data_IF_260241576416
#
_entry.id   IF_260241576416
#
_cell.length_a   1.000
_cell.length_b   1.000
_cell.length_c   1.000
_cell.angle_alpha   90.00
_cell.angle_beta   90.00
_cell.angle_gamma   90.00
#
_symmetry.space_group_name_H-M   'P 1'
#
loop_
_entity.id
_entity.type
_entity.pdbx_description
1 polymer ?
#
# COMPACT_ATOMS: atom_id res chain seq x y z
N UNK A 1 19.14 1.38 -11.68
CA UNK A 1 19.46 3.37 -11.69
C UNK A 1 18.52 3.62 -12.50
N UNK A 2 17.45 4.88 -12.23
CA UNK A 2 17.33 5.59 -11.32
C UNK A 2 16.20 5.80 -11.33
N UNK A 3 15.26 5.86 -10.53
CA UNK A 3 13.78 6.96 -10.05
C UNK A 3 14.35 7.57 -8.62
N UNK A 4 14.29 8.84 -9.38
CA UNK A 4 14.51 9.68 -8.39
C UNK A 4 14.07 9.60 -6.85
N UNK A 5 14.10 9.47 -5.58
CA UNK A 5 14.51 9.63 -4.36
C UNK A 5 13.95 11.45 -4.25
N UNK A 6 13.19 11.93 -4.90
CA UNK A 6 13.15 12.71 -3.79
C UNK A 6 11.75 12.85 -2.89
N UNK A 7 11.71 12.76 -2.12
CA UNK A 7 10.60 12.75 -0.74
C UNK A 7 9.74 13.60 -1.42
N UNK A 8 8.61 12.63 -1.88
CA UNK A 8 7.45 13.53 -2.76
C UNK A 8 6.62 13.83 -1.47
N UNK A 9 6.20 14.99 -0.92
CA UNK A 9 5.77 15.43 -0.02
C UNK A 9 4.49 14.71 -0.10
N UNK A 10 3.55 13.99 0.98
CA UNK A 10 2.63 13.32 0.60
C UNK A 10 1.72 14.29 0.65
N UNK A 11 0.43 13.81 -0.70
CA UNK A 11 -0.21 14.91 -0.83
C UNK A 11 -1.07 15.27 0.35
N UNK A 12 -1.70 16.70 0.16
CA UNK A 12 -3.07 16.85 1.60
C UNK A 12 -4.08 15.81 1.26
N UNK A 13 -5.03 15.42 2.61
CA UNK A 13 -4.26 15.73 3.97
C UNK A 13 -3.58 15.13 4.76
N UNK A 14 -2.43 13.97 3.53
CA UNK A 14 -1.39 12.84 4.20
C UNK A 14 -0.54 14.09 4.63
N UNK A 15 0.60 13.86 5.93
CA UNK A 15 1.65 14.36 6.26
C UNK A 15 2.45 12.65 6.03
N UNK A 16 3.64 13.09 5.91
CA UNK A 16 4.84 11.75 5.40
C UNK A 16 4.68 10.93 7.29
N UNK A 17 4.76 10.07 7.02
CA UNK A 17 6.15 9.46 8.32
C UNK A 17 7.28 9.27 8.10
N UNK A 18 7.95 9.53 9.17
CA UNK A 18 9.19 9.45 9.45
C UNK A 18 10.16 7.79 9.65
N UNK A 19 10.80 8.01 8.96
CA UNK A 19 11.69 6.39 8.98
C UNK A 19 10.75 5.58 8.54
N UNK A 20 9.65 5.30 7.78
CA UNK A 20 8.56 4.70 7.07
C UNK A 20 8.52 5.63 5.20
N UNK A 21 9.57 5.19 4.23
CA UNK A 21 9.17 5.53 2.98
C UNK A 21 8.89 4.61 2.23
N UNK A 22 7.56 4.17 1.76
CA UNK A 22 6.49 6.05 1.70
C UNK A 22 5.26 5.83 2.34
N UNK A 23 5.35 5.75 3.50
CA UNK A 23 3.86 5.87 4.34
C UNK A 23 3.85 7.27 5.02
N UNK A 24 2.48 7.97 4.67
CA UNK A 24 1.87 9.10 4.85
C UNK A 24 0.47 8.83 5.75
N UNK A 25 0.50 9.57 6.43
CA UNK A 25 -1.08 9.51 7.65
C UNK A 25 -1.77 10.84 7.21
N UNK A 26 -2.76 10.79 7.08
CA UNK A 26 -4.24 11.71 7.57
C UNK A 26 -4.44 11.24 8.89
N UNK A 27 -4.20 12.54 9.81
CA UNK A 27 -4.29 12.23 11.37
C UNK A 27 -5.63 12.19 11.13
N UNK A 28 -6.49 13.28 10.67
CA UNK A 28 -8.41 13.50 11.05
C UNK A 28 -8.83 12.44 10.56
N UNK A 29 -8.32 11.06 9.83
CA UNK A 29 -9.27 10.03 9.45
C UNK A 29 -8.65 9.11 10.54
N UNK A 30 -7.44 9.15 11.50
CA UNK A 30 -6.96 7.74 12.30
C UNK A 30 -8.03 7.90 13.47
N UNK A 31 -8.60 6.19 13.39
CA UNK A 31 -9.61 5.88 14.65
C UNK A 31 -8.61 5.83 15.82
N UNK A 32 -6.94 5.46 15.29
CA UNK A 32 -6.23 5.18 16.96
C UNK A 32 -6.15 7.21 17.30
N UNK A 33 -5.92 7.59 16.35
CA UNK A 33 -5.72 9.25 16.71
C UNK A 33 -7.47 10.17 17.77
N UNK A 34 -8.16 9.87 17.00
CA UNK A 34 -9.63 10.39 17.19
C UNK A 34 -10.25 10.11 18.46
N UNK A 35 -10.11 8.02 18.75
CA UNK A 35 -10.64 7.28 19.70
C UNK A 35 -9.65 6.88 20.66
N UNK A 36 -8.42 7.18 20.24
CA UNK A 36 -7.95 6.27 21.13
C UNK A 36 -6.80 4.84 21.02
N UNK A 37 -6.05 4.21 21.07
CA UNK A 37 -4.93 3.22 20.53
C UNK A 37 -6.08 1.99 20.40
N UNK A 38 -7.01 1.88 21.75
CA UNK A 38 -7.67 0.62 21.75
C UNK A 38 -9.19 0.74 20.52
N UNK A 39 -9.09 1.83 20.16
CA UNK A 39 -10.14 1.81 18.93
C UNK A 39 -9.76 1.33 17.81
N UNK A 40 -8.38 1.40 17.24
CA UNK A 40 -7.98 0.50 16.03
C UNK A 40 -6.46 0.33 16.29
N UNK A 41 -6.19 -0.90 16.38
CA UNK A 41 -4.20 -1.16 16.00
C UNK A 41 -4.40 -1.78 15.40
N UNK A 42 -5.05 -1.89 13.28
CA UNK A 42 -4.59 -2.74 12.80
C UNK A 42 -3.02 -2.45 11.83
N UNK A 43 -2.61 -1.62 12.24
CA UNK A 43 -1.79 -1.40 11.10
C UNK A 43 -0.27 -1.84 11.80
N UNK A 44 -0.04 -1.83 13.09
CA UNK A 44 1.01 -2.63 14.11
C UNK A 44 0.49 -4.47 13.94
N UNK A 45 -0.34 -4.68 14.06
CA UNK A 45 -0.92 -6.16 14.05
C UNK A 45 -0.65 -6.80 12.93
N UNK A 46 -0.67 -6.07 11.83
CA UNK A 46 -1.13 -6.51 10.19
C UNK A 46 0.58 -6.35 9.70
N UNK A 47 1.18 -5.77 10.45
CA UNK A 47 3.05 -5.62 10.07
C UNK A 47 3.80 -6.80 10.25
N UNK A 48 4.42 -6.87 9.00
CA UNK A 48 4.97 -8.54 8.88
C UNK A 48 6.57 -8.71 9.67
N UNK A 49 6.88 -7.02 9.50
CA UNK A 49 8.52 -6.40 10.29
C UNK A 49 8.18 -6.32 11.57
N UNK A 50 6.83 -5.55 12.52
CA UNK A 50 6.60 -4.91 13.57
C UNK A 50 7.34 -3.75 13.63
N UNK A 51 7.49 -3.33 12.50
CA UNK A 51 7.97 -1.90 12.33
C UNK A 51 7.34 -0.98 12.61
N UNK A 52 5.73 -0.87 13.16
CA UNK A 52 5.44 0.12 13.42
C UNK A 52 4.45 -0.24 15.09
N UNK A 53 4.17 1.26 15.93
CA UNK A 53 3.35 1.16 17.04
C UNK A 53 2.60 2.21 17.08
N UNK A 54 1.34 2.49 18.04
CA UNK A 54 0.33 3.30 17.72
C UNK A 54 1.06 4.57 19.05
N UNK A 55 1.34 5.89 18.57
CA UNK A 55 1.26 6.59 20.06
C UNK A 55 0.67 7.84 19.69
N UNK A 56 0.30 8.74 20.24
CA UNK A 56 -0.55 9.95 21.19
C UNK A 56 -1.09 10.71 19.21
N UNK A 57 0.16 10.89 18.55
CA UNK A 57 0.10 11.73 17.35
C UNK A 57 -0.48 10.62 16.20
N UNK A 58 -0.74 9.31 16.40
CA UNK A 58 -0.91 8.51 15.82
C UNK A 58 0.48 6.83 15.61
N UNK A 59 0.04 6.39 13.89
CA UNK A 59 1.42 5.25 14.05
C UNK A 59 2.32 6.33 13.81
N UNK A 60 3.74 5.34 14.73
CA UNK A 60 5.00 5.73 14.57
C UNK A 60 5.74 4.34 13.69
N UNK A 61 6.96 4.76 13.13
CA UNK A 61 7.72 3.58 12.51
C UNK A 61 8.96 3.39 13.09
N UNK A 62 9.19 2.92 14.02
CA UNK A 62 10.30 2.16 14.83
C UNK A 62 11.39 1.05 14.53
N UNK A 63 10.95 0.23 13.56
CA UNK A 63 11.36 -1.01 13.05
C UNK A 63 11.94 -0.97 11.73
N UNK A 64 12.59 -1.65 11.01
CA UNK A 64 12.80 -2.20 9.78
C UNK A 64 11.41 -2.39 8.47
N UNK A 65 11.11 -1.09 8.16
CA UNK A 65 9.51 -0.51 7.49
C UNK A 65 10.16 -1.78 5.83
N UNK A 66 9.64 -2.67 5.71
CA UNK A 66 9.64 -3.23 4.47
C UNK A 66 9.25 -2.37 3.21
N UNK A 67 8.31 -1.26 3.34
CA UNK A 67 8.00 -0.54 2.76
C UNK A 67 6.57 -1.40 1.43
N UNK A 68 6.39 -2.34 2.43
CA UNK A 68 5.11 -3.99 1.56
C UNK A 68 3.76 -3.05 1.18
N UNK A 69 3.41 -1.55 2.18
CA UNK A 69 1.72 -1.18 2.25
C UNK A 69 1.16 -2.33 2.87
N UNK A 70 1.08 -3.41 3.68
CA UNK A 70 0.31 -4.04 4.35
C UNK A 70 -0.72 -3.04 5.22
N UNK A 71 -0.13 -2.24 6.17
CA UNK A 71 -0.63 -1.49 6.77
C UNK A 71 -1.31 -0.52 6.15
N UNK A 72 -1.33 0.19 5.31
CA UNK A 72 -2.20 1.06 4.30
C UNK A 72 -3.08 0.23 3.88
N UNK A 73 -3.15 -0.70 3.29
CA UNK A 73 -3.98 -1.85 2.87
C UNK A 73 -4.98 -1.93 3.46
N UNK A 74 -5.01 -2.62 5.09
CA UNK A 74 -5.67 -2.71 5.95
C UNK A 74 -6.37 -1.70 6.83
N UNK A 75 -6.04 -0.40 6.49
CA UNK A 75 -6.35 0.88 6.98
C UNK A 75 -7.97 0.91 6.84
N UNK A 76 -9.13 0.97 7.67
CA UNK A 76 -10.20 0.83 7.41
C UNK A 76 -10.99 1.73 7.07
N UNK A 77 -9.97 2.94 7.72
CA UNK A 77 -10.44 4.64 7.03
C UNK A 77 -9.48 5.37 6.10
N UNK A 78 -8.76 4.17 4.89
CA UNK A 78 -7.59 5.32 4.82
C UNK A 78 -6.75 5.96 5.19
N UNK A 79 -6.66 6.33 6.21
CA UNK A 79 -6.09 7.50 7.33
C UNK A 79 -4.49 7.18 6.74
N UNK A 80 -3.92 5.95 6.98
CA UNK A 80 -2.86 5.54 6.19
C UNK A 80 -2.67 4.89 4.84
N UNK A 81 -1.53 5.54 3.88
CA UNK A 81 -1.44 5.77 2.62
C UNK A 81 0.12 5.10 2.39
N UNK A 82 0.38 4.50 1.43
CA UNK A 82 1.57 4.14 0.97
C UNK A 82 1.77 4.36 -0.61
N UNK A 83 2.81 4.52 -1.02
CA UNK A 83 2.74 4.99 -2.55
C UNK A 83 2.47 3.60 -3.37
N UNK A 84 2.57 3.84 -4.46
CA UNK A 84 2.74 2.35 -5.71
C UNK A 84 2.07 1.54 -5.86
N UNK A 85 0.10 1.95 -5.40
CA UNK A 85 -0.87 1.25 -5.17
C UNK A 85 -2.07 1.93 -6.50
N UNK A 86 -1.57 2.97 -6.71
CA UNK A 86 -2.65 3.73 -7.68
C UNK A 86 -2.25 3.35 -8.84
N UNK A 87 -1.40 3.18 -9.43
CA UNK A 87 -0.83 3.23 -10.73
C UNK A 87 -2.14 2.63 -11.75
N UNK A 88 -2.69 3.19 -12.56
CA UNK A 88 -3.59 2.71 -13.74
C UNK A 88 -3.08 1.56 -14.55
N UNK A 89 -3.43 0.51 -14.53
CA UNK A 89 -3.28 -0.72 -15.64
C UNK A 89 -3.68 0.11 -17.01
N UNK A 90 -2.70 -0.56 -17.80
CA UNK A 90 -3.27 -0.91 -19.48
C UNK A 90 -4.32 -1.91 -19.55
N UNK A 91 -5.48 -1.44 -19.77
CA UNK A 91 -7.00 -2.49 -19.67
C UNK A 91 -6.30 -3.36 -21.02
N UNK A 92 -6.17 -4.82 -20.45
CA UNK A 92 -6.21 -6.04 -21.18
C UNK A 92 -7.32 -5.96 -22.77
N UNK A 93 -6.69 -5.96 -23.84
CA UNK A 93 -7.65 -6.20 -24.77
C UNK A 93 -9.17 -7.62 -24.64
N UNK A 94 -10.19 -7.40 -24.85
CA UNK A 94 -11.09 -8.09 -24.86
C UNK A 94 -11.58 -8.18 -23.77
N UNK A 95 -11.66 -9.35 -23.00
CA UNK A 95 -12.08 -9.63 -21.17
C UNK A 95 -10.93 -10.32 -21.02
N UNK A 96 -9.53 -10.11 -21.13
CA UNK A 96 -8.53 -10.84 -20.44
C UNK A 96 -9.02 -10.15 -18.50
N UNK A 97 -8.11 -10.45 -17.65
CA UNK A 97 -8.29 -10.36 -16.35
C UNK A 97 -7.02 -8.97 -16.37
N UNK A 98 -7.23 -8.46 -15.20
CA UNK A 98 -5.92 -7.34 -15.10
C UNK A 98 -4.51 -8.37 -14.12
N UNK A 99 -3.85 -8.50 -14.50
CA UNK A 99 -2.72 -9.28 -13.49
C UNK A 99 -2.27 -8.10 -12.80
N UNK A 100 -1.54 -8.61 -11.96
CA UNK A 100 -0.65 -7.91 -11.11
C UNK A 100 0.16 -8.30 -10.62
N UNK A 101 1.24 -7.39 -9.96
CA UNK A 101 2.35 -8.54 -9.51
C UNK A 101 3.25 -7.68 -8.52
N UNK A 102 4.30 -7.98 -7.66
CA UNK A 102 5.00 -7.20 -7.22
C UNK A 102 5.95 -6.32 -7.49
N UNK A 103 6.96 -5.25 -6.58
CA UNK A 103 7.85 -5.01 -7.57
C UNK A 103 9.48 -6.14 -6.64
N UNK A 104 8.96 -6.63 -5.86
CA UNK A 104 9.97 -7.48 -5.37
C UNK A 104 10.47 -8.33 -6.40
N UNK A 105 9.62 -9.22 -7.05
CA UNK A 105 10.02 -9.85 -8.34
C UNK A 105 10.64 -8.64 -9.63
N UNK A 106 11.95 -9.31 -9.86
CA UNK A 106 12.68 -8.32 -10.93
C UNK A 106 11.86 -8.59 -12.61
N UNK A 107 12.05 -7.54 -12.35
CA UNK A 107 10.87 -7.12 -13.43
C UNK A 107 11.44 -8.04 -15.15
N UNK A 108 12.14 -8.79 -15.62
CA UNK A 108 12.85 -9.47 -16.38
C UNK A 108 11.55 -10.65 -16.12
N UNK A 109 11.06 -10.92 -14.76
CA UNK A 109 10.40 -12.25 -14.87
C UNK A 109 8.46 -11.73 -14.52
N UNK A 110 8.32 -10.65 -14.70
CA UNK A 110 7.24 -10.36 -14.79
C UNK A 110 6.56 -10.32 -16.05
N UNK A 111 5.51 -10.46 -16.15
CA UNK A 111 4.45 -9.97 -17.44
C UNK A 111 4.48 -8.96 -17.77
N UNK A 112 4.46 -8.48 -19.35
CA UNK A 112 4.42 -7.12 -19.72
C UNK A 112 3.75 -6.13 -19.29
N UNK A 113 2.79 -6.84 -19.09
CA UNK A 113 1.41 -5.78 -19.29
C UNK A 113 0.69 -6.38 -17.46
N UNK A 114 1.44 -6.45 -17.18
CA UNK A 114 1.61 -6.86 -15.45
C UNK A 114 1.36 -5.31 -14.57
N UNK A 115 0.27 -4.88 -13.85
CA UNK A 115 0.30 -3.88 -13.12
C UNK A 115 1.29 -4.16 -11.71
N UNK A 116 2.59 -3.24 -11.79
CA UNK A 116 3.53 -4.07 -11.12
C UNK A 116 2.73 -2.96 -9.46
N UNK A 117 2.63 -3.45 -8.38
CA UNK A 117 2.99 -2.75 -6.87
C UNK A 117 4.17 -2.96 -6.09
N UNK A 118 4.13 -2.29 -4.93
CA UNK A 118 5.22 -2.34 -3.68
C UNK A 118 5.09 -4.11 -3.33
N UNK A 119 4.05 -4.78 -2.80
CA UNK A 119 3.73 -6.09 -2.45
C UNK A 119 2.30 -6.58 -2.74
N UNK A 120 2.07 -7.27 -3.55
CA UNK A 120 0.79 -7.54 -3.48
C UNK A 120 -0.32 -7.74 -2.40
N UNK A 121 0.59 -7.75 -0.94
CA UNK A 121 -0.62 -7.21 0.76
C UNK A 121 -0.77 -6.47 1.07
N UNK A 122 -0.12 -5.26 0.21
CA UNK A 122 -0.87 -3.94 -0.20
C UNK A 122 -2.05 -3.44 -0.63
N UNK A 123 -2.43 -4.25 -1.18
CA UNK A 123 -3.42 -4.13 -2.39
C UNK A 123 -5.12 -4.20 -1.13
N UNK A 124 -5.53 -2.76 -0.93
CA UNK A 124 -6.46 -2.52 -0.61
C UNK A 124 -7.81 -3.59 -1.14
N UNK A 125 -8.98 -3.63 -0.56
CA UNK A 125 -10.33 -4.25 -1.35
C UNK A 125 -10.79 -3.58 -2.23
N UNK A 126 -10.71 -2.03 -2.05
CA UNK A 126 -11.15 -0.88 -2.74
C UNK A 126 -10.32 -0.86 -3.75
N UNK A 127 -9.24 -1.13 -3.81
CA UNK A 127 -8.36 -1.05 -5.14
C UNK A 127 -8.07 -2.58 -5.98
N UNK A 128 -8.87 -3.52 -5.48
CA UNK A 128 -9.17 -4.67 -6.03
C UNK A 128 -10.40 -4.70 -7.12
N UNK A 129 -11.20 -4.27 -6.12
CA UNK A 129 -12.73 -4.09 -6.59
C UNK A 129 -13.15 -2.81 -7.68
N UNK A 130 -12.22 -1.92 -7.56
CA UNK A 130 -12.14 -0.84 -8.99
C UNK A 130 -11.43 -1.41 -9.90
N UNK A 131 -10.34 -2.45 -9.72
CA UNK A 131 -9.38 -3.11 -10.99
C UNK A 131 -10.56 -4.18 -11.60
N UNK A 132 -11.24 -4.82 -10.53
CA UNK A 132 -12.26 -5.98 -10.93
C UNK A 132 -13.42 -5.12 -11.79
N UNK A 133 -13.71 -4.03 -11.36
CA UNK A 133 -14.90 -3.04 -12.60
C UNK A 133 -14.80 -3.12 -13.87
N UNK A 134 -12.81 -3.05 -13.89
CA UNK A 134 -12.37 -2.51 -15.27
C UNK A 134 -12.04 -3.85 -16.38
N UNK A 135 -11.92 -4.71 -16.09
CA UNK A 135 -11.80 -5.82 -16.66
C UNK A 135 -13.00 -7.01 -16.38
N UNK A 136 -12.38 -8.39 -16.30
CA UNK A 136 -13.08 -9.52 -16.68
C UNK A 136 -12.81 -10.02 -15.18
N UNK A 137 -11.60 -9.52 -14.57
CA UNK A 137 -11.44 -9.77 -12.91
C UNK A 137 -10.14 -9.30 -13.05
N UNK A 138 -9.30 -10.02 -11.69
CA UNK A 138 -7.66 -9.99 -11.47
C UNK A 138 -7.56 -10.73 -11.11
N UNK A 139 -6.07 -10.78 -11.11
CA UNK A 139 -5.15 -12.34 -11.23
C UNK A 139 -3.48 -11.17 -10.49
N UNK A 140 -3.87 -12.35 -9.44
CA UNK A 140 -2.90 -11.98 -8.34
C UNK A 140 -1.97 -12.92 -8.28
N UNK A 141 -0.54 -12.52 -9.11
CA UNK A 141 0.71 -13.21 -9.50
C UNK A 141 1.61 -13.19 -8.25
N UNK A 142 1.61 -14.19 -7.31
CA UNK A 142 2.55 -13.99 -6.56
C UNK A 142 3.68 -15.26 -6.88
N UNK A 143 4.69 -14.40 -6.90
CA UNK A 143 6.35 -15.59 -7.64
C UNK A 143 6.93 -16.17 -6.33
N UNK A 144 6.78 -15.76 -5.09
CA UNK A 144 7.28 -16.24 -3.79
C UNK A 144 8.85 -16.29 -3.61
N UNK A 145 9.04 -14.65 -3.29
CA UNK A 145 10.68 -14.42 -3.55
C UNK A 145 10.53 -13.69 -2.19
#
# INVERSE_FOLDING_TARGET
MNAPETAAQAPDPYRALPGARPLALWAAACLAVHAGETACRRCPEICPAGALRIADAGPEVTGDCLACGRCAGACPTGALRANGFDGRPKLPDGNSPVRIECWKVPRSRSGPDALRVPCLAGLSVARLVELAALARGVEMIDRGW
#
